data_IF_794808084930
#
_entry.id   IF_794808084930
#
_cell.length_a   1.000
_cell.length_b   1.000
_cell.length_c   1.000
_cell.angle_alpha   90.00
_cell.angle_beta   90.00
_cell.angle_gamma   90.00
#
_symmetry.space_group_name_H-M   'P 1'
#
loop_
_entity.id
_entity.type
_entity.pdbx_description
1 polymer ?
#
# COMPACT_ATOMS: atom_id res chain seq x y z
N UNK A 1 -7.37 -14.15 -31.99
CA UNK A 1 -7.21 -13.00 -30.53
C UNK A 1 -5.99 -14.01 -29.91
N UNK A 2 -4.79 -13.62 -29.77
CA UNK A 2 -3.41 -13.84 -29.08
C UNK A 2 -4.57 -14.70 -28.07
N UNK A 3 -4.06 -15.55 -26.69
CA UNK A 3 -4.53 -16.15 -25.92
C UNK A 3 -4.46 -15.56 -24.84
N UNK A 4 -5.57 -15.06 -24.23
CA UNK A 4 -5.35 -14.12 -22.68
C UNK A 4 -4.49 -14.89 -21.62
N UNK A 5 -2.82 -14.31 -21.76
CA UNK A 5 -1.83 -14.97 -20.80
C UNK A 5 -2.57 -14.13 -19.70
N UNK A 6 -2.78 -15.21 -18.87
CA UNK A 6 -2.81 -15.26 -17.47
C UNK A 6 -1.40 -14.12 -16.84
N UNK A 7 -1.26 -13.01 -15.79
CA UNK A 7 -0.56 -12.71 -15.01
C UNK A 7 0.46 -13.78 -14.49
N UNK A 8 1.94 -13.31 -14.77
CA UNK A 8 3.17 -14.08 -14.12
C UNK A 8 3.02 -14.48 -12.83
N UNK A 9 2.62 -15.72 -12.43
CA UNK A 9 2.36 -16.30 -11.04
C UNK A 9 3.31 -15.75 -10.16
N UNK A 10 2.95 -15.29 -8.82
CA UNK A 10 4.21 -15.00 -7.91
C UNK A 10 5.33 -15.79 -8.11
N UNK A 11 4.79 -17.45 -8.21
CA UNK A 11 6.25 -18.44 -8.14
C UNK A 11 7.12 -18.49 -9.19
N UNK A 12 6.78 -17.80 -10.29
CA UNK A 12 7.34 -17.19 -11.58
C UNK A 12 8.35 -16.33 -11.40
N UNK A 13 8.56 -15.58 -10.54
CA UNK A 13 8.89 -14.54 -10.09
C UNK A 13 10.15 -15.07 -9.21
N UNK A 14 11.61 -14.18 -9.22
CA UNK A 14 12.58 -14.36 -7.89
C UNK A 14 12.30 -14.85 -6.92
N UNK A 15 12.89 -15.54 -6.01
CA UNK A 15 12.27 -16.30 -4.76
C UNK A 15 12.39 -15.09 -3.72
N UNK A 16 13.11 -14.14 -3.69
CA UNK A 16 12.73 -12.84 -2.84
C UNK A 16 12.01 -12.56 -3.09
N UNK A 17 11.23 -12.32 -4.12
CA UNK A 17 9.86 -11.58 -4.10
C UNK A 17 8.89 -11.91 -3.63
N UNK A 18 8.51 -13.31 -3.50
CA UNK A 18 7.44 -13.96 -2.77
C UNK A 18 7.59 -13.44 -0.99
N UNK A 19 9.34 -13.61 -0.59
CA UNK A 19 9.33 -13.29 0.54
C UNK A 19 9.23 -11.70 1.18
N UNK A 20 9.77 -11.10 0.22
CA UNK A 20 9.41 -9.43 0.47
C UNK A 20 7.72 -9.14 0.18
N UNK A 21 7.44 -9.62 -0.64
CA UNK A 21 5.60 -9.23 -0.87
C UNK A 21 4.86 -9.56 0.73
N UNK A 22 5.37 -10.77 0.66
CA UNK A 22 4.38 -11.21 2.14
C UNK A 22 4.88 -10.64 3.44
N UNK A 23 5.79 -10.22 3.72
CA UNK A 23 6.07 -9.44 4.61
C UNK A 23 5.54 -8.50 4.59
N UNK A 24 5.55 -7.27 3.45
CA UNK A 24 4.70 -6.14 3.16
C UNK A 24 3.30 -6.33 3.35
N UNK A 25 2.82 -7.24 2.86
CA UNK A 25 1.19 -7.82 3.07
C UNK A 25 0.90 -7.84 4.19
N UNK A 26 1.67 -8.72 5.31
CA UNK A 26 1.35 -8.86 6.70
C UNK A 26 1.67 -7.54 7.43
N UNK A 27 2.69 -6.83 6.97
CA UNK A 27 3.29 -5.40 7.83
C UNK A 27 2.05 -4.54 7.84
N UNK A 28 1.36 -4.49 6.55
CA UNK A 28 0.15 -3.49 6.17
C UNK A 28 -1.28 -4.02 6.96
N UNK A 29 -1.28 -5.11 6.90
CA UNK A 29 -2.63 -5.96 7.86
C UNK A 29 -2.62 -5.39 8.54
N UNK A 30 -1.27 -5.31 9.55
CA UNK A 30 -0.99 -5.31 11.03
C UNK A 30 -0.78 -3.69 11.15
N UNK A 31 -0.10 -3.13 10.37
CA UNK A 31 -0.54 -1.48 10.72
C UNK A 31 -1.73 -0.95 10.68
N UNK A 32 -2.33 -1.47 9.82
CA UNK A 32 -4.24 -1.00 9.75
C UNK A 32 -4.78 -1.39 10.45
N UNK A 33 -4.74 -2.74 11.02
CA UNK A 33 -5.68 -3.40 12.02
C UNK A 33 -5.36 -2.70 13.23
N UNK A 34 -4.60 -2.02 13.81
CA UNK A 34 -3.87 -1.40 15.15
C UNK A 34 -4.01 -0.15 14.96
N UNK A 35 -4.43 0.47 13.88
CA UNK A 35 -4.55 2.22 13.82
C UNK A 35 -5.96 1.99 13.72
N UNK A 36 -6.74 1.09 13.21
CA UNK A 36 -8.37 0.41 13.08
C UNK A 36 -8.52 0.62 14.98
N UNK A 37 -7.93 -0.25 15.71
CA UNK A 37 -8.49 -0.81 17.05
C UNK A 37 -8.17 0.11 17.72
N UNK A 38 -6.85 0.99 17.41
CA UNK A 38 -6.82 2.22 18.46
C UNK A 38 -8.07 3.40 18.26
N UNK A 39 -8.10 3.41 16.77
CA UNK A 39 -9.55 5.19 16.19
C UNK A 39 -10.61 4.29 17.33
N UNK A 40 -11.03 3.27 16.73
CA UNK A 40 -12.38 2.50 17.70
C UNK A 40 -11.98 2.78 19.27
N UNK A 41 -11.40 2.47 19.71
CA UNK A 41 -10.83 2.21 21.67
C UNK A 41 -10.86 3.70 22.07
N UNK A 42 -10.43 4.78 21.31
CA UNK A 42 -10.52 6.29 21.26
C UNK A 42 -12.02 6.98 21.23
N UNK A 43 -12.83 6.39 20.39
CA UNK A 43 -14.41 6.41 20.12
C UNK A 43 -14.99 6.14 21.32
N UNK A 44 -14.86 4.27 22.20
CA UNK A 44 -15.27 3.74 22.75
C UNK A 44 -14.70 4.55 24.19
N UNK A 45 -13.63 5.15 24.45
CA UNK A 45 -13.71 5.78 25.49
C UNK A 45 -14.56 7.31 25.54
N UNK A 46 -14.05 7.62 24.69
CA UNK A 46 -15.50 9.09 24.34
C UNK A 46 -16.53 8.42 24.68
N UNK A 47 -17.34 7.72 24.49
CA UNK A 47 -18.58 6.94 24.83
C UNK A 47 -19.25 6.58 26.21
N UNK A 48 -18.15 6.04 26.52
CA UNK A 48 -17.57 5.71 28.09
C UNK A 48 -17.92 6.69 29.05
N UNK A 49 -16.97 7.77 28.72
CA UNK A 49 -17.02 8.88 29.31
C UNK A 49 -18.47 9.87 29.43
N UNK A 50 -19.05 10.16 28.59
CA UNK A 50 -20.36 10.53 28.18
C UNK A 50 -21.56 9.65 28.95
N UNK A 51 -21.45 8.23 28.71
CA UNK A 51 -22.05 7.85 29.58
C UNK A 51 -22.22 7.07 30.99
N UNK A 52 -21.21 7.61 31.63
CA UNK A 52 -20.43 7.98 33.09
C UNK A 52 -21.33 9.21 33.55
N UNK A 53 -20.88 10.64 32.70
CA UNK A 53 -21.34 11.73 33.14
C UNK A 53 -23.06 11.76 33.27
N UNK A 54 -23.51 10.77 31.79
CA UNK A 54 -24.90 11.16 32.08
C UNK A 54 -25.85 9.89 33.11
N UNK A 55 -25.10 8.83 33.45
CA UNK A 55 -25.65 8.44 34.61
C UNK A 55 -26.01 9.12 35.70
N UNK A 56 -27.89 9.32 36.42
CA UNK A 56 -28.02 10.04 37.33
C UNK A 56 -27.60 9.81 38.65
N UNK A 57 -27.45 8.05 39.08
CA UNK A 57 -27.17 7.62 40.18
C UNK A 57 -25.27 7.85 40.10
N UNK A 58 -25.36 8.07 41.77
CA UNK A 58 -23.66 8.17 42.11
C UNK A 58 -23.58 6.97 42.48
N UNK A 59 -23.20 5.73 41.58
CA UNK A 59 -23.40 4.42 41.91
C UNK A 59 -22.40 3.38 40.62
N UNK A 60 -22.99 1.88 40.88
CA UNK A 60 -22.45 0.80 40.07
C UNK A 60 -22.19 0.97 38.53
N UNK A 61 -23.54 1.92 37.93
CA UNK A 61 -23.09 2.64 36.56
C UNK A 61 -22.43 3.58 35.90
N UNK A 62 -22.45 4.46 36.79
CA UNK A 62 -20.71 5.32 36.79
C UNK A 62 -19.56 4.79 36.70
N UNK A 63 -19.16 4.20 37.78
CA UNK A 63 -18.08 3.71 37.98
C UNK A 63 -17.62 2.85 36.70
N UNK A 64 -18.96 2.23 36.22
CA UNK A 64 -18.57 1.33 35.68
C UNK A 64 -18.29 1.51 34.04
N UNK A 65 -19.01 2.55 33.58
CA UNK A 65 -18.44 3.52 32.08
C UNK A 65 -17.54 4.16 32.50
N UNK A 66 -17.10 4.86 33.88
CA UNK A 66 -15.71 5.39 33.83
C UNK A 66 -14.79 3.92 33.62
N UNK A 67 -14.61 3.09 34.26
CA UNK A 67 -13.79 1.73 34.23
C UNK A 67 -13.61 1.56 32.55
N UNK A 68 -14.52 1.37 31.94
CA UNK A 68 -14.95 1.50 30.43
C UNK A 68 -13.55 2.10 30.01
N UNK A 69 -14.25 3.65 30.17
CA UNK A 69 -13.57 4.81 29.57
C UNK A 69 -11.51 4.55 29.69
N UNK A 70 -11.67 4.53 30.96
CA UNK A 70 -10.10 4.26 31.25
C UNK A 70 -9.67 3.30 30.55
N UNK A 71 -10.23 2.21 31.10
CA UNK A 71 -9.43 0.98 29.82
C UNK A 71 -9.34 1.23 28.36
N UNK A 72 -9.98 1.65 27.99
CA UNK A 72 -10.44 1.88 26.62
C UNK A 72 -8.78 3.08 26.16
N UNK A 73 -8.83 3.69 27.11
CA UNK A 73 -7.77 5.07 26.85
C UNK A 73 -6.40 4.15 27.10
N UNK A 74 -5.93 3.42 28.47
CA UNK A 74 -5.00 3.07 28.65
C UNK A 74 -4.89 1.49 27.37
N UNK A 75 -5.47 0.94 26.90
CA UNK A 75 -5.29 0.23 25.77
C UNK A 75 -5.07 0.80 24.33
N UNK A 76 -5.64 1.73 23.87
CA UNK A 76 -5.28 2.64 22.96
C UNK A 76 -4.39 3.09 22.95
N UNK A 77 -3.92 3.87 24.23
CA UNK A 77 -2.15 4.16 24.90
C UNK A 77 -1.31 3.05 24.35
N UNK A 78 -1.41 2.02 24.86
CA UNK A 78 -0.26 0.97 24.62
C UNK A 78 -0.82 0.25 22.90
N UNK A 79 -1.80 0.52 22.07
CA UNK A 79 -1.56 0.05 21.13
C UNK A 79 -0.70 0.94 20.25
N UNK A 80 -0.68 2.42 20.47
CA UNK A 80 0.10 3.49 20.13
C UNK A 80 1.52 3.34 20.26
N UNK A 81 1.97 3.26 21.40
CA UNK A 81 2.95 2.33 21.68
C UNK A 81 3.76 1.52 21.18
N UNK A 82 2.99 0.44 20.80
CA UNK A 82 3.33 -0.75 20.02
C UNK A 82 3.38 -0.26 18.70
N UNK A 83 2.83 0.68 17.92
CA UNK A 83 2.70 1.00 16.99
C UNK A 83 4.15 1.91 16.42
N UNK A 84 4.63 2.40 17.59
CA UNK A 84 5.80 3.87 17.27
C UNK A 84 7.14 2.66 17.74
N UNK A 85 6.89 1.50 18.41
CA UNK A 85 7.99 0.41 19.02
C UNK A 85 7.88 -0.65 17.68
N UNK A 86 7.19 -1.08 16.56
CA UNK A 86 7.23 -2.34 16.17
C UNK A 86 7.77 -1.57 14.59
N UNK A 87 7.24 -0.48 14.44
CA UNK A 87 6.79 0.20 13.35
C UNK A 87 6.57 -0.05 11.94
N UNK A 88 5.27 -1.45 12.05
CA UNK A 88 5.23 -1.95 10.77
C UNK A 88 4.96 -1.17 9.96
N UNK A 89 4.47 -0.19 9.32
CA UNK A 89 5.05 0.73 8.16
C UNK A 89 5.58 0.85 7.70
N UNK A 90 7.25 0.95 8.23
CA UNK A 90 8.45 0.70 7.92
C UNK A 90 9.17 -0.41 7.20
N UNK A 91 8.64 -1.48 7.36
CA UNK A 91 8.32 -3.20 7.08
C UNK A 91 7.28 -3.32 5.86
N UNK A 92 6.08 -2.60 6.06
CA UNK A 92 5.39 -2.24 4.93
C UNK A 92 5.80 -1.88 3.75
N UNK A 93 6.86 -0.89 3.73
CA UNK A 93 7.45 0.13 2.22
C UNK A 93 8.74 -0.72 2.45
N UNK A 94 9.59 -1.23 3.17
CA UNK A 94 10.94 -1.89 2.58
C UNK A 94 10.50 -3.07 1.84
N UNK A 95 9.28 -3.86 2.89
CA UNK A 95 8.86 -4.99 1.49
C UNK A 95 8.24 -4.37 0.23
N UNK A 96 7.76 -3.90 0.50
CA UNK A 96 7.21 -3.44 -1.25
C UNK A 96 8.01 -3.27 -2.24
N UNK A 97 9.06 -2.15 -1.34
CA UNK A 97 10.07 -1.63 -2.51
C UNK A 97 11.07 -2.72 -3.21
N UNK A 98 11.77 -3.79 -2.10
CA UNK A 98 12.03 -4.94 -2.86
C UNK A 98 11.33 -5.58 -3.36
N UNK A 99 10.18 -6.04 -3.47
CA UNK A 99 9.19 -6.81 -4.13
C UNK A 99 9.55 -6.17 -5.09
N UNK A 100 9.14 -5.10 -5.78
CA UNK A 100 9.49 -4.44 -6.56
C UNK A 100 10.45 -4.18 -7.47
N UNK A 101 11.60 -3.97 -7.05
CA UNK A 101 12.73 -3.84 -7.33
C UNK A 101 13.19 -5.18 -7.87
N UNK A 102 12.61 -6.92 -7.06
CA UNK A 102 13.30 -7.66 -7.68
C UNK A 102 11.90 -8.30 -9.09
N UNK A 103 11.13 -8.21 -8.84
CA UNK A 103 9.94 -7.80 -10.34
C UNK A 103 10.68 -6.52 -11.65
N UNK A 104 11.08 -5.73 -10.94
CA UNK A 104 11.92 -5.08 -12.20
C UNK A 104 12.76 -5.06 -12.44
N UNK A 105 13.97 -5.90 -11.79
CA UNK A 105 14.90 -6.89 -12.71
C UNK A 105 14.56 -8.04 -13.07
N UNK A 106 13.23 -8.48 -12.84
CA UNK A 106 13.14 -10.08 -13.16
C UNK A 106 12.49 -9.85 -14.56
N UNK A 107 11.86 -8.64 -14.80
CA UNK A 107 11.32 -8.28 -16.05
C UNK A 107 12.28 -7.62 -17.23
N UNK A 108 13.32 -7.16 -16.73
CA UNK A 108 14.58 -6.48 -17.38
C UNK A 108 15.39 -7.82 -18.09
N UNK A 109 15.88 -8.56 -17.06
CA UNK A 109 16.30 -10.08 -17.31
C UNK A 109 15.70 -10.70 -18.54
N UNK A 110 14.49 -11.06 -18.40
CA UNK A 110 13.42 -11.59 -19.22
C UNK A 110 13.48 -10.89 -20.48
N UNK A 111 13.51 -9.35 -20.65
CA UNK A 111 13.15 -8.51 -21.93
C UNK A 111 14.30 -8.89 -22.86
N UNK A 112 15.43 -9.22 -21.86
CA UNK A 112 16.95 -8.61 -22.58
C UNK A 112 17.35 -6.70 -22.99
N UNK A 113 16.69 -6.42 -21.15
CA UNK A 113 17.20 -4.99 -21.42
C UNK A 113 18.64 -4.76 -20.29
N UNK A 114 19.08 -3.74 -20.72
CA UNK A 114 19.77 -3.37 -19.67
C UNK A 114 19.62 -3.66 -17.94
N UNK A 115 20.42 -3.92 -16.84
CA UNK A 115 21.83 -4.59 -17.27
C UNK A 115 21.95 -5.75 -17.72
N UNK A 116 21.12 -6.63 -18.77
CA UNK A 116 21.51 -7.70 -19.11
C UNK A 116 21.19 -8.04 -20.90
N UNK A 117 22.12 -7.05 -21.78
CA UNK A 117 21.74 -7.03 -22.83
C UNK A 117 22.10 -8.01 -23.38
N UNK A 118 22.21 -8.08 -24.75
CA UNK A 118 21.61 -9.51 -25.38
C UNK A 118 23.14 -9.99 -26.26
N UNK A 119 24.30 -8.56 -25.43
CA UNK A 119 25.80 -9.39 -25.88
C UNK A 119 25.85 -10.33 -24.66
N UNK A 120 25.34 -10.28 -23.68
CA UNK A 120 25.42 -11.65 -22.63
C UNK A 120 24.79 -12.80 -22.78
N UNK A 121 26.14 -13.97 -22.95
CA UNK A 121 25.35 -15.19 -22.68
C UNK A 121 24.09 -15.17 -21.58
N UNK A 122 23.23 -16.39 -22.01
CA UNK A 122 22.34 -16.74 -20.93
C UNK A 122 23.12 -17.04 -19.54
N UNK A 123 23.91 -17.69 -19.20
CA UNK A 123 24.72 -17.75 -18.16
C UNK A 123 25.17 -16.77 -17.54
N UNK A 124 26.10 -15.88 -18.02
CA UNK A 124 26.41 -14.57 -17.57
C UNK A 124 24.88 -13.34 -17.01
N UNK A 125 23.89 -13.46 -18.14
CA UNK A 125 22.76 -12.94 -17.71
C UNK A 125 22.34 -12.97 -16.28
N UNK A 126 22.09 -14.99 -15.94
CA UNK A 126 21.80 -15.28 -14.75
C UNK A 126 23.01 -14.73 -13.35
N UNK A 127 23.98 -14.61 -13.87
CA UNK A 127 25.35 -14.43 -12.76
C UNK A 127 24.93 -12.82 -12.60
N UNK A 128 24.61 -12.22 -13.37
CA UNK A 128 24.46 -10.92 -13.14
C UNK A 128 22.91 -10.60 -12.18
N UNK A 129 21.98 -11.56 -12.24
CA UNK A 129 20.87 -11.22 -11.97
C UNK A 129 21.05 -11.63 -10.74
N UNK A 130 21.60 -13.13 -10.14
CA UNK A 130 21.70 -13.54 -8.66
C UNK A 130 22.54 -12.24 -8.06
N UNK A 131 23.50 -11.57 -8.65
CA UNK A 131 24.36 -10.92 -7.93
C UNK A 131 23.32 -9.34 -7.53
N UNK A 132 22.86 -8.99 -8.79
CA UNK A 132 21.48 -7.71 -8.56
C UNK A 132 21.01 -8.23 -7.30
N UNK A 133 20.30 -9.65 -7.21
CA UNK A 133 19.24 -9.97 -5.90
C UNK A 133 20.09 -10.25 -4.56
N UNK A 134 21.30 -10.48 -4.84
CA UNK A 134 22.45 -10.80 -3.22
C UNK A 134 22.65 -9.25 -3.14
N UNK A 135 22.88 -7.96 -3.97
CA UNK A 135 22.83 -6.89 -3.23
C UNK A 135 21.79 -6.07 -2.86
N UNK A 136 20.64 -6.56 -3.65
CA UNK A 136 19.58 -6.35 -3.10
C UNK A 136 18.72 -6.66 -1.64
N UNK A 137 19.50 -7.77 -1.47
CA UNK A 137 19.11 -8.92 -0.33
C UNK A 137 20.31 -8.46 0.78
N UNK A 138 21.05 -8.14 0.82
CA UNK A 138 22.31 -7.56 1.63
C UNK A 138 21.99 -6.35 2.13
N UNK A 139 22.04 -5.26 1.51
CA UNK A 139 21.01 -3.59 1.66
C UNK A 139 19.95 -3.67 2.47
N UNK A 140 19.14 -4.95 2.33
CA UNK A 140 17.05 -4.67 2.69
C UNK A 140 17.65 -5.74 4.16
N UNK A 141 17.93 -6.43 4.04
CA UNK A 141 18.31 -7.76 5.26
C UNK A 141 18.03 -6.91 6.45
N UNK A 142 19.07 -6.27 6.99
CA UNK A 142 18.77 -5.08 8.53
C UNK A 142 17.78 -4.66 8.79
N UNK A 143 16.70 -4.42 7.83
CA UNK A 143 15.54 -3.48 8.06
C UNK A 143 14.42 -4.44 7.94
N UNK A 144 14.21 -5.54 7.86
CA UNK A 144 13.38 -6.65 7.21
C UNK A 144 13.81 -7.85 7.23
N UNK A 145 13.50 -8.33 9.18
CA UNK A 145 13.18 -9.41 9.60
C UNK A 145 12.43 -10.20 9.22
N UNK A 146 13.23 -11.33 8.70
CA UNK A 146 12.50 -13.12 8.51
C UNK A 146 12.60 -12.50 6.95
N UNK A 147 13.25 -11.07 6.47
CA UNK A 147 13.54 -11.77 4.88
C UNK A 147 14.09 -12.99 4.29
N UNK A 148 14.19 -13.35 3.42
CA UNK A 148 14.34 -14.83 2.77
C UNK A 148 14.64 -14.76 1.68
N UNK A 149 15.84 -15.17 0.91
CA UNK A 149 16.29 -15.36 -0.42
C UNK A 149 15.65 -16.78 -0.68
N UNK A 150 14.59 -16.60 -1.15
CA UNK A 150 13.76 -18.59 -1.86
C UNK A 150 14.63 -19.17 -2.64
N UNK A 151 14.06 -20.85 -2.68
CA UNK A 151 15.03 -21.78 -3.82
C UNK A 151 15.39 -21.20 -4.92
N UNK A 152 14.56 -20.44 -5.39
CA UNK A 152 15.24 -20.46 -7.10
C UNK A 152 15.31 -18.73 -7.29
N UNK A 153 16.32 -17.97 -7.90
CA UNK A 153 16.13 -16.53 -8.03
C UNK A 153 15.61 -16.33 -9.62
N UNK A 154 16.16 -17.13 -10.79
CA UNK A 154 16.46 -17.45 -11.83
C UNK A 154 14.75 -18.27 -12.15
N UNK A 155 13.71 -18.31 -12.66
CA UNK A 155 12.85 -19.29 -12.82
C UNK A 155 13.16 -20.00 -14.08
N UNK A 156 12.49 -21.22 -14.44
CA UNK A 156 12.56 -21.98 -16.12
C UNK A 156 11.67 -21.08 -16.28
N UNK A 157 10.33 -20.42 -15.92
CA UNK A 157 9.65 -19.63 -17.10
C UNK A 157 10.41 -18.06 -17.14
N UNK A 158 11.24 -17.34 -16.07
CA UNK A 158 11.83 -16.16 -16.87
C UNK A 158 12.82 -16.88 -17.83
N UNK A 159 13.35 -17.71 -17.99
CA UNK A 159 14.60 -18.54 -18.97
C UNK A 159 13.90 -18.85 -20.33
N UNK A 160 12.32 -18.84 -20.49
CA UNK A 160 11.73 -19.29 -21.39
C UNK A 160 11.44 -17.94 -22.16
N UNK A 161 10.86 -16.85 -21.63
CA UNK A 161 10.86 -15.94 -22.20
C UNK A 161 12.04 -15.12 -22.49
N UNK A 162 13.09 -14.80 -21.79
CA UNK A 162 14.31 -14.57 -22.36
C UNK A 162 14.71 -14.83 -23.78
N UNK A 163 14.57 -16.36 -23.79
CA UNK A 163 14.88 -17.50 -25.04
C UNK A 163 14.23 -16.93 -26.24
N UNK A 164 12.88 -16.42 -25.93
CA UNK A 164 12.20 -16.06 -26.67
C UNK A 164 12.87 -15.18 -28.06
N UNK A 165 12.28 -15.06 -29.08
CA UNK A 165 12.48 -14.13 -30.56
C UNK A 165 11.75 -12.80 -29.90
N UNK A 166 12.24 -11.55 -30.34
CA UNK A 166 11.86 -10.28 -30.25
C UNK A 166 10.08 -10.34 -30.30
N UNK A 167 9.42 -10.57 -30.97
CA UNK A 167 8.15 -10.18 -31.12
C UNK A 167 7.34 -11.23 -29.98
N UNK A 168 7.65 -12.62 -29.81
CA UNK A 168 6.97 -13.28 -28.65
C UNK A 168 7.61 -12.50 -27.31
N UNK A 169 8.73 -12.20 -27.17
CA UNK A 169 9.20 -11.51 -25.94
C UNK A 169 8.48 -9.92 -25.88
N UNK A 170 8.29 -9.29 -26.48
CA UNK A 170 7.49 -7.76 -26.92
C UNK A 170 6.14 -8.05 -26.62
N UNK A 171 5.84 -8.82 -26.85
CA UNK A 171 3.47 -9.28 -26.55
C UNK A 171 3.82 -9.59 -25.30
N UNK A 172 4.29 -10.72 -24.79
CA UNK A 172 4.46 -11.34 -23.32
C UNK A 172 5.18 -9.51 -22.23
N UNK A 173 5.99 -8.97 -22.72
CA UNK A 173 6.35 -7.74 -22.16
C UNK A 173 5.11 -6.87 -21.50
N UNK A 174 4.38 -6.44 -22.91
CA UNK A 174 3.26 -5.11 -23.26
C UNK A 174 1.83 -6.20 -22.94
N UNK A 175 1.71 -7.18 -22.47
CA UNK A 175 0.33 -7.95 -22.03
C UNK A 175 0.70 -8.13 -20.65
N UNK A 176 1.82 -9.12 -20.26
CA UNK A 176 1.76 -9.48 -18.84
C UNK A 176 2.23 -8.34 -17.70
N UNK A 177 3.31 -7.51 -18.29
CA UNK A 177 4.06 -6.30 -17.67
C UNK A 177 3.32 -4.91 -17.62
N UNK A 178 3.34 -4.56 -18.84
CA UNK A 178 2.69 -3.26 -18.89
C UNK A 178 0.80 -3.27 -18.73
N UNK A 179 0.05 -3.78 -19.53
CA UNK A 179 -1.06 -3.92 -19.17
C UNK A 179 -2.07 -4.31 -18.11
N UNK A 180 -1.07 -5.44 -17.77
CA UNK A 180 -1.44 -5.75 -16.36
C UNK A 180 -1.24 -4.50 -15.07
N UNK A 181 -0.17 -3.99 -15.15
CA UNK A 181 0.35 -3.02 -14.13
C UNK A 181 -0.88 -1.94 -14.05
N UNK A 182 -1.10 -1.39 -15.68
CA UNK A 182 -2.21 -0.41 -15.87
C UNK A 182 -3.54 -0.70 -15.60
N UNK A 183 -3.94 -2.02 -16.05
CA UNK A 183 -5.21 -2.47 -15.30
C UNK A 183 -5.50 -2.73 -13.97
N UNK A 184 -4.47 -3.05 -13.15
CA UNK A 184 -3.95 -2.99 -11.62
C UNK A 184 -4.33 -1.39 -11.54
N UNK A 185 -3.64 -0.31 -12.14
CA UNK A 185 -3.44 1.04 -11.39
C UNK A 185 -4.97 1.53 -11.53
N UNK A 186 -5.80 1.61 -12.69
CA UNK A 186 -7.21 1.69 -13.05
C UNK A 186 -8.04 1.67 -12.30
N UNK A 187 -7.99 -0.22 -11.94
CA UNK A 187 -9.05 -0.54 -10.66
C UNK A 187 -8.40 -0.01 -9.41
N UNK A 188 -7.25 0.12 -9.25
CA UNK A 188 -7.16 0.87 -7.81
C UNK A 188 -7.62 2.17 -7.68
N UNK A 189 -7.40 3.22 -9.17
CA UNK A 189 -8.13 4.70 -9.22
C UNK A 189 -9.85 4.54 -8.60
N UNK A 190 -10.41 4.04 -9.46
CA UNK A 190 -11.48 3.73 -8.95
C UNK A 190 -12.21 3.66 -7.74
N UNK A 191 -11.21 2.22 -6.96
CA UNK A 191 -11.93 1.67 -6.23
C UNK A 191 -11.56 2.40 -4.84
N UNK A 192 -10.51 3.45 -4.53
CA UNK A 192 -9.97 4.92 -3.60
C UNK A 192 -11.19 6.54 -4.17
N UNK A 193 -11.30 6.07 -5.25
CA UNK A 193 -12.24 7.64 -5.87
C UNK A 193 -13.71 6.76 -5.04
N UNK A 194 -14.14 5.70 -5.16
CA UNK A 194 -15.61 5.30 -4.70
C UNK A 194 -15.26 5.35 -2.56
N UNK A 195 -14.27 4.81 -2.55
CA UNK A 195 -13.85 4.59 -1.09
C UNK A 195 -13.76 6.05 -0.18
N UNK A 196 -13.39 7.30 -1.10
CA UNK A 196 -12.92 8.49 -0.53
C UNK A 196 -14.48 9.25 -0.78
N UNK A 197 -15.18 8.93 -1.54
CA UNK A 197 -16.85 9.42 -1.50
C UNK A 197 -17.56 8.54 -0.29
N UNK A 198 -17.34 7.11 -0.61
CA UNK A 198 -18.04 7.27 1.29
C UNK A 198 -17.86 7.84 2.24
N UNK A 199 -16.51 7.68 2.41
CA UNK A 199 -16.11 8.24 3.87
C UNK A 199 -16.19 9.98 4.08
N UNK A 200 -16.03 10.66 3.10
CA UNK A 200 -16.63 11.86 3.01
C UNK A 200 -17.80 11.66 3.51
N UNK A 201 -19.07 11.40 2.96
CA UNK A 201 -20.26 11.61 3.18
C UNK A 201 -20.83 10.34 4.63
N UNK A 202 -20.08 9.25 4.67
CA UNK A 202 -20.03 9.06 6.39
C UNK A 202 -19.78 10.30 7.50
N UNK A 203 -18.81 10.81 7.35
CA UNK A 203 -18.57 11.69 8.15
C UNK A 203 -19.06 13.06 8.46
N UNK A 204 -19.60 13.62 6.86
CA UNK A 204 -20.75 14.32 6.62
C UNK A 204 -21.98 14.22 7.70
N UNK A 205 -22.95 12.80 7.48
CA UNK A 205 -23.40 11.83 8.55
C UNK A 205 -23.10 12.31 9.44
N UNK A 206 -21.74 11.89 10.49
CA UNK A 206 -21.64 12.46 11.97
C UNK A 206 -21.98 13.64 12.18
N UNK A 207 -21.44 14.70 11.23
CA UNK A 207 -21.32 16.28 11.50
C UNK A 207 -23.19 16.40 11.69
N UNK A 208 -24.13 16.27 10.58
CA UNK A 208 -25.92 16.28 10.55
C UNK A 208 -26.17 15.82 11.50
N UNK A 209 -25.31 14.72 12.39
CA UNK A 209 -25.97 13.95 14.05
C UNK A 209 -25.25 14.96 14.61
N UNK A 210 -24.47 15.51 14.66
CA UNK A 210 -23.92 16.04 15.83
C UNK A 210 -25.15 17.16 15.88
N UNK A 211 -25.11 18.33 14.71
CA UNK A 211 -25.97 18.88 14.63
C UNK A 211 -27.47 18.73 15.81
N UNK A 212 -28.00 17.82 14.72
CA UNK A 212 -29.32 17.23 15.59
C UNK A 212 -29.14 16.93 16.89
N UNK A 213 -28.09 16.20 17.55
CA UNK A 213 -28.11 15.82 18.74
C UNK A 213 -28.10 17.99 19.38
N UNK A 214 -27.15 18.29 19.28
CA UNK A 214 -27.02 19.52 19.93
C UNK A 214 -28.36 20.66 19.75
N UNK A 215 -29.76 20.65 18.83
CA UNK A 215 -30.75 21.22 18.46
C UNK A 215 -31.49 20.53 19.64
N UNK A 216 -31.32 19.06 19.97
CA UNK A 216 -32.49 18.38 20.73
C UNK A 216 -31.82 18.52 22.11
N UNK A 217 -31.22 19.02 22.57
CA UNK A 217 -30.50 19.33 23.79
C UNK A 217 -30.79 20.90 23.83
N UNK A 218 -30.82 21.59 22.88
CA UNK A 218 -30.68 23.22 23.05
C UNK A 218 -32.35 23.15 23.17
N UNK A 219 -33.28 22.61 22.68
CA UNK A 219 -34.71 22.37 22.73
C UNK A 219 -35.31 22.20 24.19
N UNK A 220 -34.27 21.58 24.91
CA UNK A 220 -34.90 20.69 26.63
C UNK A 220 -35.94 19.36 26.06
N UNK A 221 -35.32 19.21 24.90
CA UNK A 221 -36.54 17.61 24.11
C UNK A 221 -35.84 16.71 24.67
N UNK A 222 -34.39 16.22 25.52
CA UNK A 222 -34.19 15.36 26.30
C UNK A 222 -32.47 15.38 26.57
N UNK A 223 -31.84 15.02 27.43
CA UNK A 223 -30.71 15.55 28.09
C UNK A 223 -29.65 14.26 27.36
N UNK A 224 -29.56 14.20 26.06
CA UNK A 224 -28.96 13.15 25.15
C UNK A 224 -27.98 13.79 25.11
N UNK A 225 -26.50 14.42 25.53
CA UNK A 225 -25.79 14.52 25.14
C UNK A 225 -24.71 13.76 24.35
N UNK A 226 -24.28 13.69 23.05
CA UNK A 226 -23.59 12.55 22.28
C UNK A 226 -22.74 13.47 21.52
N UNK A 227 -22.47 14.94 22.25
CA UNK A 227 -21.73 15.81 21.47
C UNK A 227 -20.28 15.05 21.46
N UNK A 228 -19.61 14.64 22.46
CA UNK A 228 -17.97 14.05 22.48
C UNK A 228 -18.03 12.92 21.69
N UNK A 229 -18.84 12.39 22.04
CA UNK A 229 -19.13 10.93 21.21
C UNK A 229 -18.48 10.98 19.51
N UNK A 230 -19.67 11.77 18.94
CA UNK A 230 -19.92 12.43 17.79
C UNK A 230 -18.48 13.02 17.41
N UNK A 231 -18.10 14.16 18.10
CA UNK A 231 -16.99 14.46 17.76
C UNK A 231 -15.50 13.21 17.99
N UNK A 232 -15.69 12.28 18.70
CA UNK A 232 -14.29 11.79 18.86
C UNK A 232 -14.78 10.72 17.39
N UNK A 233 -15.82 10.41 16.60
CA UNK A 233 -16.29 9.50 15.56
C UNK A 233 -15.74 10.40 14.45
N UNK A 234 -15.82 12.00 14.59
CA UNK A 234 -15.42 12.38 13.42
C UNK A 234 -13.98 12.72 13.29
N UNK A 235 -13.12 12.72 14.69
CA UNK A 235 -12.09 13.20 14.74
C UNK A 235 -11.47 11.56 13.91
N UNK A 236 -11.61 10.60 14.92
CA UNK A 236 -11.32 9.03 14.50
C UNK A 236 -11.29 8.90 12.87
N UNK A 237 -12.65 9.01 12.55
CA UNK A 237 -12.68 9.10 10.50
C UNK A 237 -12.11 9.80 10.24
N UNK A 238 -11.72 11.19 10.09
CA UNK A 238 -10.13 12.09 9.84
C UNK A 238 -9.10 11.26 9.50
N UNK A 239 -8.87 11.03 11.06
CA UNK A 239 -7.55 10.57 11.30
C UNK A 239 -7.38 8.96 10.25
N UNK A 240 -8.32 7.93 10.33
CA UNK A 240 -8.09 6.92 9.01
C UNK A 240 -8.34 7.72 7.69
N UNK A 241 -9.13 8.42 7.32
CA UNK A 241 -9.10 8.87 6.33
C UNK A 241 -7.44 9.35 5.56
N UNK A 242 -6.88 10.21 6.58
CA UNK A 242 -5.29 10.14 6.82
C UNK A 242 -4.57 9.53 6.81
N UNK A 243 -4.87 8.03 6.85
CA UNK A 243 -3.86 6.98 6.87
C UNK A 243 -4.25 6.11 5.72
N UNK A 244 -5.58 6.02 5.17
CA UNK A 244 -6.12 5.89 4.00
C UNK A 244 -5.59 6.56 2.63
N UNK A 245 -5.52 7.86 2.73
CA UNK A 245 -5.78 8.19 1.48
C UNK A 245 -5.60 8.67 0.29
N UNK A 246 -7.38 7.62 0.41
CA UNK A 246 -7.99 7.55 -0.45
C UNK A 246 -7.83 8.67 -2.08
N UNK A 247 -8.45 10.10 -1.61
CA UNK A 247 -8.06 10.74 -2.85
C UNK A 247 -6.46 11.24 -3.32
N UNK A 248 -5.83 11.21 -2.59
CA UNK A 248 -4.48 11.31 -2.94
C UNK A 248 -3.86 9.59 -3.97
N UNK A 249 -4.11 8.91 -3.45
CA UNK A 249 -3.96 7.46 -4.16
C UNK A 249 -4.57 7.64 -5.35
N UNK A 250 -6.08 7.57 -5.06
CA UNK A 250 -7.12 8.09 -6.49
C UNK A 250 -6.57 8.72 -7.56
N UNK A 251 -5.89 9.70 -7.32
CA UNK A 251 -5.35 10.81 -8.11
C UNK A 251 -4.34 10.28 -8.59
N UNK A 252 -3.14 9.61 -7.87
CA UNK A 252 -1.61 9.42 -8.52
C UNK A 252 -2.25 7.88 -9.43
N UNK A 253 -2.73 6.78 -8.79
CA UNK A 253 -3.20 5.98 -9.48
C UNK A 253 -3.64 6.16 -11.06
N UNK A 254 -4.58 6.94 -11.10
CA UNK A 254 -5.04 7.38 -12.44
C UNK A 254 -4.26 8.33 -13.33
N UNK A 255 -3.24 9.06 -12.86
CA UNK A 255 -1.78 9.72 -13.47
C UNK A 255 -1.21 8.76 -14.32
N UNK A 256 -0.67 7.43 -12.95
CA UNK A 256 0.03 6.58 -14.06
C UNK A 256 -0.46 6.07 -14.59
N UNK A 257 -1.64 5.51 -14.53
CA UNK A 257 -2.48 4.38 -15.58
C UNK A 257 -2.47 5.22 -16.61
N UNK A 258 -3.05 6.59 -16.83
CA UNK A 258 -3.24 6.89 -18.33
C UNK A 258 -1.66 6.75 -18.55
N UNK A 259 -0.52 7.37 -17.73
CA UNK A 259 1.21 7.26 -18.19
C UNK A 259 1.47 5.82 -19.01
N UNK A 260 1.24 4.49 -18.32
CA UNK A 260 1.32 3.59 -18.98
C UNK A 260 0.49 3.45 -20.08
N UNK A 261 -0.40 4.14 -20.49
CA UNK A 261 -1.14 3.82 -22.02
C UNK A 261 -0.61 4.33 -22.62
N UNK A 262 0.17 5.46 -22.66
CA UNK A 262 1.19 6.20 -23.33
C UNK A 262 2.64 5.10 -23.16
N UNK A 263 2.90 4.66 -22.37
CA UNK A 263 4.12 3.73 -22.33
C UNK A 263 3.96 2.50 -23.58
N UNK A 264 2.42 2.20 -23.15
CA UNK A 264 1.99 0.67 -24.35
C UNK A 264 2.05 1.29 -25.76
N UNK A 265 1.57 2.19 -25.94
CA UNK A 265 1.48 2.46 -27.17
C UNK A 265 2.70 2.89 -28.00
N UNK A 266 3.45 3.37 -27.45
CA UNK A 266 5.32 3.58 -27.70
C UNK A 266 5.98 2.15 -27.92
N UNK A 267 5.39 1.37 -26.94
CA UNK A 267 5.84 -0.33 -26.83
C UNK A 267 5.88 -1.15 -28.28
N UNK A 268 4.51 -0.78 -28.51
CA UNK A 268 3.80 -1.37 -29.98
C UNK A 268 4.68 -0.90 -31.19
N UNK A 269 5.07 0.36 -31.21
CA UNK A 269 5.70 0.87 -32.26
C UNK A 269 6.93 0.02 -32.72
N UNK A 270 7.85 -0.67 -31.53
CA UNK A 270 9.03 -0.58 -31.70
C UNK A 270 9.70 -2.23 -32.16
N UNK A 271 10.67 -2.34 -33.39
CA UNK A 271 11.19 -3.49 -33.98
C UNK A 271 12.62 -3.82 -33.69
N UNK A 272 13.15 -2.71 -33.11
CA UNK A 272 14.60 -3.29 -32.84
C UNK A 272 14.86 -3.30 -31.71
N UNK A 273 16.08 -4.64 -31.86
CA UNK A 273 16.69 -4.96 -30.07
C UNK A 273 17.46 -3.92 -29.24
N UNK A 274 17.90 -2.99 -30.06
CA UNK A 274 18.31 -2.08 -29.01
C UNK A 274 17.34 -0.88 -28.85
N UNK A 275 16.27 -0.68 -29.42
CA UNK A 275 15.84 0.12 -29.19
C UNK A 275 14.52 -0.69 -28.30
N UNK A 276 14.27 -1.76 -27.92
CA UNK A 276 13.53 -2.39 -27.04
C UNK A 276 14.39 -2.55 -25.92
N UNK A 277 15.48 -2.74 -25.68
CA UNK A 277 16.02 -2.47 -24.50
C UNK A 277 15.65 -1.08 -24.10
N UNK A 278 16.25 0.05 -24.52
CA UNK A 278 15.91 1.26 -23.84
C UNK A 278 14.37 1.52 -23.74
N UNK A 279 13.70 1.44 -24.97
CA UNK A 279 12.17 1.42 -23.83
C UNK A 279 11.54 0.21 -22.81
N UNK A 280 11.97 -0.98 -22.77
CA UNK A 280 11.89 -1.77 -21.07
C UNK A 280 12.60 -1.12 -20.13
N UNK A 281 13.58 -0.41 -20.19
CA UNK A 281 14.26 0.25 -18.95
C UNK A 281 13.73 1.82 -18.97
N UNK A 282 13.37 2.44 -20.04
CA UNK A 282 12.17 3.50 -19.38
C UNK A 282 10.45 3.35 -19.20
N UNK A 283 10.67 2.13 -19.44
CA UNK A 283 9.09 1.82 -19.54
C UNK A 283 9.03 1.37 -17.56
N UNK A 284 10.12 0.33 -16.79
CA UNK A 284 10.19 0.04 -16.12
C UNK A 284 10.35 1.27 -14.89
N UNK A 285 10.89 1.73 -14.99
CA UNK A 285 11.78 3.54 -14.87
C UNK A 285 10.19 3.71 -14.43
N UNK A 286 9.41 4.41 -15.22
CA UNK A 286 7.99 4.79 -15.53
C UNK A 286 7.31 4.01 -14.34
N UNK A 287 7.09 3.31 -14.08
CA UNK A 287 6.25 2.26 -13.19
C UNK A 287 7.41 2.03 -11.52
N UNK A 288 8.60 2.20 -11.72
CA UNK A 288 9.30 2.38 -10.32
C UNK A 288 9.44 4.13 -9.96
N UNK A 289 8.75 4.80 -10.40
CA UNK A 289 8.75 6.52 -9.86
C UNK A 289 7.55 6.46 -9.50
N UNK A 290 6.20 5.87 -9.43
CA UNK A 290 5.04 5.96 -9.38
C UNK A 290 5.45 5.42 -7.40
N UNK A 291 6.14 4.26 -6.93
CA UNK A 291 6.76 3.49 -6.20
C UNK A 291 7.63 4.52 -5.29
N UNK A 292 8.29 5.21 -6.18
CA UNK A 292 9.19 6.45 -5.46
C UNK A 292 8.46 7.61 -4.90
N UNK A 293 7.35 8.07 -5.37
CA UNK A 293 6.59 8.82 -5.28
C UNK A 293 5.70 8.61 -4.15
N UNK A 294 5.04 7.61 -3.98
CA UNK A 294 4.37 6.93 -2.92
C UNK A 294 4.79 7.06 -1.78
N UNK A 295 6.38 6.26 -1.98
CA UNK A 295 7.50 6.65 -0.95
C UNK A 295 7.76 8.25 0.10
N UNK A 296 7.79 8.96 -0.79
CA UNK A 296 8.08 10.34 -0.63
C UNK A 296 7.12 11.07 0.08
N UNK A 297 5.70 10.10 -0.70
CA UNK A 297 4.60 11.26 0.11
C UNK A 297 4.22 10.94 1.78
N UNK A 298 4.06 9.28 1.83
CA UNK A 298 4.21 8.94 3.15
C UNK A 298 5.32 8.93 4.16
N UNK A 299 6.52 9.09 3.92
CA UNK A 299 8.04 9.43 4.79
C UNK A 299 7.79 10.50 4.88
N UNK A 300 7.49 11.85 3.66
CA UNK A 300 7.65 12.74 4.31
C UNK A 300 6.68 13.91 5.06
N UNK A 301 5.75 13.16 5.24
CA UNK A 301 4.95 13.34 6.74
C UNK A 301 5.69 12.97 8.00
N UNK A 302 6.74 12.55 7.93
CA UNK A 302 6.97 12.49 9.26
C UNK A 302 8.32 13.18 9.41
N UNK A 303 8.91 13.15 8.21
CA UNK A 303 10.31 14.00 8.49
C UNK A 303 10.00 15.47 8.83
N UNK A 304 8.64 15.74 8.63
CA UNK A 304 8.14 17.16 9.20
C UNK A 304 7.52 16.90 10.70
N UNK A 305 7.26 16.03 11.06
CA UNK A 305 7.03 15.86 12.71
C UNK A 305 7.71 15.86 13.52
N UNK A 306 9.02 15.46 13.06
CA UNK A 306 10.65 15.69 13.35
C UNK A 306 11.13 16.49 14.19
N UNK A 307 11.05 17.62 12.70
CA UNK A 307 11.90 18.82 12.81
C UNK A 307 10.80 19.76 12.88
N UNK A 308 9.73 19.31 13.55
CA UNK A 308 8.74 20.86 14.32
C UNK A 308 8.43 20.05 15.57
#
# INVERSE_FOLDING_TARGET
MPPQQSPLAERELPGIFASADEISKQSQKEYLRWTRGRLQLAVLAATGGIAAASSRDDGWPETTFTCIALISFVTALILEVHLLRDRPEERWYHGRAIAESAKTLAWRYMAIAEPFPASLTPDRAEDVLLARIQDLFAESSPNLPGLSVGSSQVTPRMRQIRASDLPARKATYLSLRVSDQQAWYEKKARENESDAKRWRLTLVSFEILGIATTVITLLDITNLDMGATLAAAIAAGGAWLEVKQYDNLSSAYALTAAELSFVRATGESISDEEKWSDYVVSAEQAISREHTMWLARRVGLRAARRNG
#
